data_IF_897182096659
#
_entry.id   IF_897182096659
#
_cell.length_a   1.000
_cell.length_b   1.000
_cell.length_c   1.000
_cell.angle_alpha   90.00
_cell.angle_beta   90.00
_cell.angle_gamma   90.00
#
_symmetry.space_group_name_H-M   'P 1'
#
loop_
_entity.id
_entity.type
_entity.pdbx_description
1 polymer ?
#
# COMPACT_ATOMS: atom_id res chain seq x y z
N UNK A 1 -3.77 -36.87 -12.50
CA UNK A 1 -3.10 -35.41 -11.79
C UNK A 1 -2.10 -35.50 -11.67
N UNK A 2 -1.53 -34.12 -11.78
CA UNK A 2 -0.10 -33.74 -12.44
C UNK A 2 0.20 -32.67 -10.80
N UNK A 3 0.84 -32.69 -9.98
CA UNK A 3 1.51 -31.93 -8.87
C UNK A 3 2.31 -30.74 -9.61
N UNK A 4 3.09 -30.59 -10.52
CA UNK A 4 3.77 -29.77 -10.90
C UNK A 4 2.44 -28.55 -11.87
N UNK A 5 1.09 -29.08 -12.71
CA UNK A 5 -0.03 -28.28 -13.57
C UNK A 5 -0.56 -27.53 -12.07
N UNK A 6 -0.83 -28.06 -11.13
CA UNK A 6 -1.55 -28.11 -9.88
C UNK A 6 -1.37 -26.42 -9.46
N UNK A 7 0.06 -26.91 -8.79
CA UNK A 7 0.92 -25.30 -8.29
C UNK A 7 1.61 -24.31 -9.04
N UNK A 8 1.25 -24.62 -10.43
CA UNK A 8 1.84 -23.29 -11.20
C UNK A 8 0.79 -22.78 -11.85
N UNK A 9 -0.46 -23.68 -11.42
CA UNK A 9 -1.68 -22.89 -11.85
C UNK A 9 -2.75 -22.37 -10.69
N UNK A 10 -2.36 -22.83 -9.39
CA UNK A 10 -2.58 -22.07 -7.93
C UNK A 10 -3.15 -20.52 -8.16
N UNK A 11 -4.10 -20.40 -8.64
CA UNK A 11 -4.86 -18.75 -7.72
C UNK A 11 -5.15 -18.70 -6.32
N UNK A 12 -4.51 -17.58 -5.80
CA UNK A 12 -5.21 -17.13 -4.81
C UNK A 12 -6.78 -16.93 -4.97
N UNK A 13 -7.49 -17.50 -3.50
CA UNK A 13 -9.15 -17.19 -3.64
C UNK A 13 -9.03 -15.48 -3.34
N UNK A 14 -10.27 -15.05 -3.69
CA UNK A 14 -10.67 -13.78 -3.63
C UNK A 14 -10.38 -13.46 -2.07
N UNK A 15 -9.51 -11.88 -1.69
CA UNK A 15 -9.22 -11.43 -0.73
C UNK A 15 -10.86 -11.07 -0.31
N UNK A 16 -11.11 -11.40 1.32
CA UNK A 16 -12.23 -10.99 1.60
C UNK A 16 -12.52 -8.96 1.62
N UNK A 17 -13.33 -8.71 1.35
CA UNK A 17 -12.90 -6.81 1.42
C UNK A 17 -13.09 -6.89 3.06
N UNK A 18 -12.10 -6.60 3.76
CA UNK A 18 -11.68 -6.03 5.06
C UNK A 18 -12.89 -4.64 5.38
N UNK A 19 -13.98 -4.15 4.96
CA UNK A 19 -14.60 -3.20 5.69
C UNK A 19 -14.35 -2.95 7.00
N UNK A 20 -13.68 -3.12 7.11
CA UNK A 20 -13.05 -2.76 9.13
C UNK A 20 -13.55 -1.54 9.13
N UNK A 21 -14.36 -1.38 10.24
CA UNK A 21 -14.67 0.00 10.49
C UNK A 21 -13.74 1.22 10.30
N UNK A 22 -14.28 2.32 9.75
CA UNK A 22 -13.83 3.40 9.07
C UNK A 22 -13.45 4.12 10.12
N UNK A 23 -12.38 4.49 10.45
CA UNK A 23 -11.71 5.50 10.50
C UNK A 23 -13.03 6.78 11.22
N UNK A 24 -13.40 7.09 12.82
CA UNK A 24 -14.39 8.34 13.32
C UNK A 24 -13.79 9.15 13.77
N UNK A 25 -12.27 8.94 14.21
CA UNK A 25 -11.73 10.86 14.00
C UNK A 25 -10.21 10.65 13.46
N UNK A 26 -10.26 12.46 13.14
CA UNK A 26 -8.34 12.24 13.19
C UNK A 26 -6.80 11.31 13.54
N UNK A 27 -6.84 11.30 12.67
CA UNK A 27 -5.61 10.39 13.32
C UNK A 27 -5.78 9.44 13.87
N UNK A 28 -6.60 8.60 13.89
CA UNK A 28 -6.92 7.28 14.49
C UNK A 28 -6.35 6.00 13.89
N UNK A 29 -6.23 6.28 12.17
CA UNK A 29 -5.54 5.52 11.37
C UNK A 29 -4.66 6.37 10.39
N UNK A 30 -3.32 6.11 10.33
CA UNK A 30 -2.11 6.92 9.07
C UNK A 30 -1.83 6.03 8.50
N UNK A 31 -1.45 6.04 7.25
CA UNK A 31 -0.83 4.94 5.90
C UNK A 31 0.09 5.95 5.81
N UNK A 32 1.28 5.16 5.60
CA UNK A 32 2.60 6.08 5.43
C UNK A 32 3.10 4.69 4.31
N UNK A 33 3.89 5.34 3.41
CA UNK A 33 4.79 4.38 2.49
C UNK A 33 6.11 5.67 2.04
N UNK A 34 7.41 5.05 1.61
CA UNK A 34 8.34 5.40 1.20
C UNK A 34 8.46 4.93 -0.23
N UNK A 35 8.34 6.22 -1.19
CA UNK A 35 8.93 6.10 -2.98
C UNK A 35 10.36 6.60 -2.62
N UNK A 36 10.89 5.86 -3.54
CA UNK A 36 11.82 5.90 -4.46
C UNK A 36 13.11 4.69 -4.21
N UNK A 37 14.45 4.69 -4.63
CA UNK A 37 15.23 5.81 -5.47
C UNK A 37 14.60 6.50 -6.45
N UNK A 38 14.85 7.78 -6.28
CA UNK A 38 14.53 8.80 -7.59
C UNK A 38 15.39 8.77 -8.58
N UNK A 39 15.18 8.62 -9.78
CA UNK A 39 16.75 9.13 -10.87
C UNK A 39 15.75 10.23 -12.11
N UNK A 40 16.24 11.45 -12.04
CA UNK A 40 17.34 12.28 -11.30
C UNK A 40 16.87 12.70 -9.87
N UNK A 41 17.98 12.70 -8.90
CA UNK A 41 17.73 13.31 -7.53
C UNK A 41 16.68 14.47 -7.66
N UNK A 42 16.08 14.66 -6.08
CA UNK A 42 15.34 16.04 -6.55
C UNK A 42 16.28 17.22 -6.70
N UNK A 43 15.32 18.50 -6.82
CA UNK A 43 16.44 19.50 -6.67
C UNK A 43 17.41 19.85 -5.62
N UNK A 44 17.03 19.21 -4.58
CA UNK A 44 17.86 19.70 -3.20
C UNK A 44 18.76 18.35 -3.05
N UNK A 45 18.68 17.46 -3.63
CA UNK A 45 19.44 16.03 -3.76
C UNK A 45 18.99 14.92 -3.58
N UNK A 46 17.56 14.92 -2.65
CA UNK A 46 17.36 13.67 -2.42
C UNK A 46 16.49 13.22 -3.29
N UNK A 47 16.66 11.53 -2.95
CA UNK A 47 16.37 10.21 -3.82
C UNK A 47 14.88 9.56 -3.21
N UNK A 48 14.44 9.97 -2.18
CA UNK A 48 13.42 9.84 -1.93
C UNK A 48 12.53 10.11 -0.84
N UNK A 49 11.50 10.15 -0.77
CA UNK A 49 10.33 10.77 -0.72
C UNK A 49 9.17 10.11 0.79
N UNK A 50 8.41 10.38 1.86
CA UNK A 50 7.51 9.71 2.25
C UNK A 50 6.10 10.45 2.25
N UNK A 51 5.05 9.47 2.23
CA UNK A 51 3.63 9.66 1.94
C UNK A 51 3.05 9.29 3.27
N UNK A 52 2.86 10.61 4.35
CA UNK A 52 1.79 10.30 5.17
C UNK A 52 0.05 10.48 4.88
N UNK A 53 -1.03 9.68 5.10
CA UNK A 53 -2.09 9.68 4.21
C UNK A 53 -2.99 9.46 6.32
N UNK A 54 -4.01 10.40 6.41
CA UNK A 54 -4.58 10.25 7.63
C UNK A 54 -6.03 9.62 6.91
N UNK A 55 -6.42 8.41 7.36
CA UNK A 55 -7.48 7.41 7.02
C UNK A 55 -8.89 8.27 7.17
N UNK A 56 -9.03 8.90 7.67
CA UNK A 56 -10.04 10.04 8.14
C UNK A 56 -10.44 10.97 7.25
N UNK A 57 -9.15 11.80 7.77
CA UNK A 57 -9.58 13.11 6.70
C UNK A 57 -9.54 12.84 5.26
N UNK A 58 -8.84 11.21 4.74
CA UNK A 58 -8.14 11.24 3.44
C UNK A 58 -8.05 12.69 2.30
N UNK A 59 -6.80 13.41 3.18
CA UNK A 59 -6.76 14.65 2.01
C UNK A 59 -5.77 13.99 0.49
N UNK A 60 -6.76 14.68 -0.85
CA UNK A 60 -6.63 14.67 -1.86
C UNK A 60 -4.87 14.93 -1.98
#
# INVERSE_FOLDING_TARGET
FCEACVLGKMKKLPFELHEGPRTTRPLEMVHTDVGGPITPRSREGHRFWIIIVDDFARFP
#
